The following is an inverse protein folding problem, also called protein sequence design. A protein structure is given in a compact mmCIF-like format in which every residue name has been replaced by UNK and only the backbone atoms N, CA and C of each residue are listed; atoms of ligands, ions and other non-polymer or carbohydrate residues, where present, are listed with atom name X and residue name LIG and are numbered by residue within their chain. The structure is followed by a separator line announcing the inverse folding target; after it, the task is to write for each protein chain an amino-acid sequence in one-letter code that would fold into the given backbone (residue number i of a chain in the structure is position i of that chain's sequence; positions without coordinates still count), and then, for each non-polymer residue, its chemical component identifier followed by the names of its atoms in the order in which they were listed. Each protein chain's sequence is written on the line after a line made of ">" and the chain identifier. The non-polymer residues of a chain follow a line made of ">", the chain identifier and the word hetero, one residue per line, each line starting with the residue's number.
data_IF_756978543389
#
_entry.id   IF_756978543389
#
_cell.length_a   1.000
_cell.length_b   1.000
_cell.length_c   1.000
_cell.angle_alpha   90.00
_cell.angle_beta   90.00
_cell.angle_gamma   90.00
#
_symmetry.space_group_name_H-M   'P 1'
#
loop_
_entity.id
_entity.type
_entity.pdbx_description
1 polymer ?
#
# COMPACT_ATOMS: atom_id res chain seq x y z
N UNK A 1 -1.33 -25.81 10.31
CA UNK A 1 -2.76 -25.18 10.54
C UNK A 1 -2.56 -24.20 9.78
N UNK A 2 -3.01 -23.33 8.64
CA UNK A 2 -3.18 -22.12 7.95
C UNK A 2 -4.54 -21.76 8.33
N UNK A 3 -4.72 -20.85 9.01
CA UNK A 3 -5.69 -20.31 9.46
C UNK A 3 -6.03 -18.88 8.91
N UNK A 4 -6.75 -19.30 7.46
CA UNK A 4 -7.22 -18.38 6.45
C UNK A 4 -8.49 -17.26 7.41
N UNK A 5 -8.00 -16.36 7.96
CA UNK A 5 -9.32 -15.24 8.22
C UNK A 5 -9.65 -14.41 7.07
N UNK A 6 -10.83 -15.44 6.78
CA UNK A 6 -12.02 -14.56 6.05
C UNK A 6 -12.51 -13.04 6.49
N UNK A 7 -11.19 -11.83 6.59
CA UNK A 7 -12.15 -10.41 6.60
C UNK A 7 -12.56 -10.25 5.72
N UNK A 8 -13.86 -10.19 5.53
CA UNK A 8 -14.81 -9.73 4.47
C UNK A 8 -14.23 -9.81 3.23
N UNK A 9 -14.23 -10.80 1.95
CA UNK A 9 -13.61 -11.46 1.07
C UNK A 9 -12.48 -11.05 0.64
N UNK A 10 -11.90 -10.83 1.53
CA UNK A 10 -10.10 -10.64 1.95
C UNK A 10 -9.23 -12.21 1.91
N UNK A 11 -8.48 -12.65 1.16
CA UNK A 11 -7.98 -13.65 0.90
C UNK A 11 -6.17 -13.50 1.86
N UNK A 12 -5.64 -13.79 2.86
CA UNK A 12 -4.45 -13.96 3.10
C UNK A 12 -3.97 -14.85 3.16
N UNK A 13 -2.51 -15.17 2.29
CA UNK A 13 -2.09 -16.52 2.10
C UNK A 13 -1.34 -17.18 3.41
N UNK A 14 -0.84 -18.30 3.35
CA UNK A 14 0.15 -18.11 5.02
C UNK A 14 1.54 -17.38 4.52
N UNK A 15 2.19 -17.05 5.84
CA UNK A 15 3.83 -16.40 5.84
C UNK A 15 3.43 -15.38 5.53
N UNK A 16 2.68 -14.40 5.69
CA UNK A 16 1.97 -13.31 5.30
C UNK A 16 2.06 -12.60 6.84
N UNK A 17 3.10 -11.43 6.27
CA UNK A 17 3.34 -10.15 7.82
C UNK A 17 2.66 -8.94 7.75
N UNK A 18 1.61 -8.93 8.66
CA UNK A 18 1.28 -7.72 8.69
C UNK A 18 1.28 -6.70 10.22
N UNK A 19 1.89 -5.61 10.00
CA UNK A 19 2.29 -5.22 10.72
C UNK A 19 1.73 -3.85 11.49
N UNK A 20 0.88 -4.24 11.94
CA UNK A 20 -0.15 -2.78 12.50
C UNK A 20 0.28 -1.70 13.88
N UNK A 21 0.93 -0.64 13.71
CA UNK A 21 1.31 0.61 14.67
C UNK A 21 -0.19 1.37 14.82
N UNK A 22 -0.60 1.51 13.53
CA UNK A 22 -1.80 2.41 13.24
C UNK A 22 -3.03 1.35 12.91
N UNK A 23 -4.48 2.15 12.85
CA UNK A 23 -5.43 1.11 12.07
C UNK A 23 -4.84 1.46 10.24
N UNK A 24 -5.20 -0.47 10.42
CA UNK A 24 -5.47 -0.65 8.65
C UNK A 24 -6.78 -1.02 8.47
N UNK A 25 -7.62 -0.46 7.59
CA UNK A 25 -8.72 -0.37 6.48
C UNK A 25 -8.31 -1.47 5.46
N UNK A 26 -8.84 -2.43 5.71
CA UNK A 26 -8.84 -3.34 4.35
C UNK A 26 -10.64 -3.04 3.93
N UNK A 27 -10.33 -2.87 2.71
CA UNK A 27 -11.86 -2.69 1.94
C UNK A 27 -11.98 -4.31 0.95
N UNK A 28 -12.95 -4.82 1.03
CA UNK A 28 -13.06 -5.95 0.45
C UNK A 28 -12.60 -6.42 -1.27
N UNK A 29 -12.33 -7.76 -0.65
CA UNK A 29 -11.93 -8.37 -2.14
C UNK A 29 -10.56 -8.44 -1.97
N UNK A 30 -9.58 -8.08 -1.01
CA UNK A 30 -8.46 -8.17 -1.18
C UNK A 30 -7.50 -9.23 -1.50
N UNK A 31 -6.49 -9.72 -2.22
CA UNK A 31 -5.66 -10.90 -1.82
C UNK A 31 -4.61 -10.53 -1.72
N UNK A 32 -4.17 -10.93 -0.33
CA UNK A 32 -2.49 -11.15 0.26
C UNK A 32 -1.62 -12.24 -0.21
N UNK A 33 -0.87 -12.41 -1.37
CA UNK A 33 0.03 -13.47 -1.40
C UNK A 33 1.41 -14.02 -0.50
N UNK A 34 1.85 -15.29 -0.50
CA UNK A 34 2.38 -15.52 0.37
C UNK A 34 3.90 -14.21 0.78
N UNK A 35 4.63 -14.80 2.27
CA UNK A 35 5.81 -14.01 2.13
C UNK A 35 5.82 -12.60 1.90
N UNK A 36 4.45 -11.63 1.58
CA UNK A 36 4.38 -10.62 1.39
C UNK A 36 4.43 -9.85 2.63
N UNK A 37 4.87 -8.24 3.04
CA UNK A 37 4.69 -7.56 3.93
C UNK A 37 4.22 -6.74 3.75
N UNK A 38 3.43 -6.03 4.53
CA UNK A 38 2.42 -5.08 5.00
C UNK A 38 2.71 -4.22 6.49
N UNK A 39 3.37 -2.97 6.24
CA UNK A 39 3.47 -2.65 7.39
C UNK A 39 2.68 -0.82 7.13
N UNK A 40 2.19 -0.92 8.44
CA UNK A 40 1.73 0.71 9.00
C UNK A 40 2.18 1.04 10.08
N UNK A 41 2.69 2.42 9.89
CA UNK A 41 3.34 3.26 10.94
C UNK A 41 2.33 4.38 11.16
N UNK A 42 1.44 5.13 9.91
CA UNK A 42 1.18 6.13 10.29
C UNK A 42 -0.39 6.01 10.82
N UNK A 43 -1.27 7.19 11.62
CA UNK A 43 -2.35 7.07 11.98
C UNK A 43 -3.44 6.76 10.80
N UNK A 44 -4.16 5.71 10.44
CA UNK A 44 -5.13 4.83 9.58
C UNK A 44 -4.14 5.03 8.34
N UNK A 45 -3.84 3.90 7.71
CA UNK A 45 -3.40 3.29 6.17
C UNK A 45 -4.81 2.59 5.66
N UNK A 46 -5.37 2.89 4.92
CA UNK A 46 -6.77 2.67 3.76
C UNK A 46 -5.82 2.14 2.67
N UNK A 47 -5.96 0.55 2.62
CA UNK A 47 -5.88 -0.17 1.69
C UNK A 47 -7.43 -0.61 0.87
N UNK A 48 -7.59 0.20 -0.19
CA UNK A 48 -8.98 0.21 -0.74
C UNK A 48 -9.16 -1.14 -1.41
N UNK A 49 -10.03 -1.23 -2.53
CA UNK A 49 -10.86 -2.91 -2.68
C UNK A 49 -9.82 -3.41 -3.79
N UNK A 50 -10.27 -4.74 -3.67
CA UNK A 50 -9.87 -5.39 -5.06
C UNK A 50 -8.14 -5.06 -5.68
N UNK A 51 -7.74 -5.34 -4.42
CA UNK A 51 -6.30 -4.96 -4.47
C UNK A 51 -5.32 -6.34 -4.52
N UNK A 52 -4.19 -6.56 -5.36
CA UNK A 52 -3.81 -8.16 -5.64
C UNK A 52 -2.08 -7.59 -5.34
N UNK A 53 -1.59 -8.51 -4.02
CA UNK A 53 -0.36 -8.08 -3.37
C UNK A 53 0.04 -9.66 -3.63
N UNK A 54 1.28 -9.71 -4.92
CA UNK A 54 2.03 -10.61 -5.30
C UNK A 54 2.92 -11.12 -4.20
N UNK A 55 3.28 -12.47 -4.85
CA UNK A 55 4.31 -13.28 -3.49
C UNK A 55 5.52 -12.43 -2.94
N UNK A 56 6.27 -11.89 -1.93
CA UNK A 56 7.70 -11.30 -1.90
C UNK A 56 7.08 -10.40 -1.96
N UNK A 57 5.65 -9.35 -2.10
CA UNK A 57 6.00 -7.85 -1.93
C UNK A 57 6.02 -7.03 -0.48
N UNK A 58 6.73 -6.14 -0.79
CA UNK A 58 6.83 -4.82 0.40
C UNK A 58 6.04 -3.93 -0.21
N UNK A 59 5.25 -3.84 1.12
CA UNK A 59 4.50 -1.74 1.26
C UNK A 59 5.14 -0.89 2.46
N UNK A 60 5.76 -0.53 2.21
CA UNK A 60 6.01 0.73 3.09
C UNK A 60 4.67 1.43 3.88
N UNK A 61 5.29 2.17 5.32
CA UNK A 61 4.42 2.27 6.43
C UNK A 61 3.63 3.61 6.68
N UNK A 62 4.42 4.25 5.05
CA UNK A 62 4.00 5.39 4.60
C UNK A 62 2.71 5.71 3.12
N UNK A 63 2.99 4.79 2.68
CA UNK A 63 2.12 3.95 1.59
C UNK A 63 0.91 3.90 1.55
N UNK A 64 -0.03 4.73 0.80
CA UNK A 64 -1.81 4.39 0.68
C UNK A 64 -1.79 3.53 -0.83
N UNK A 65 -2.56 2.50 -0.26
CA UNK A 65 -2.89 1.74 -1.91
C UNK A 65 -4.12 1.79 -2.43
N UNK A 66 -4.39 2.84 -3.46
CA UNK A 66 -5.57 2.85 -4.24
C UNK A 66 -6.49 1.54 -4.42
N UNK A 67 -7.55 1.24 -5.02
CA UNK A 67 -8.49 0.24 -5.44
C UNK A 67 -8.01 -0.32 -6.64
N UNK A 68 -8.09 -1.66 -6.94
CA UNK A 68 -8.12 -2.16 -8.38
C UNK A 68 -6.42 -2.13 -8.75
N UNK A 69 -5.57 -2.05 -7.64
CA UNK A 69 -3.81 -2.07 -8.28
C UNK A 69 -3.94 -3.68 -7.97
N UNK A 70 -2.59 -3.75 -8.77
CA UNK A 70 -1.53 -5.13 -8.40
C UNK A 70 -0.20 -4.51 -8.31
N UNK A 71 0.07 -5.43 -7.32
CA UNK A 71 1.63 -5.75 -6.78
C UNK A 71 1.99 -6.70 -7.12
N UNK A 72 3.34 -6.31 -8.19
CA UNK A 72 4.18 -7.43 -8.75
C UNK A 72 5.17 -8.47 -7.73
N UNK A 73 5.15 -9.71 -7.99
CA UNK A 73 6.02 -10.50 -6.87
C UNK A 73 7.44 -10.05 -6.88
N UNK A 74 7.81 -9.65 -5.57
CA UNK A 74 9.28 -9.33 -5.46
C UNK A 74 9.42 -7.68 -5.30
N UNK A 75 8.08 -7.04 -5.83
CA UNK A 75 8.47 -5.40 -5.37
C UNK A 75 8.23 -4.63 -4.25
N UNK A 76 9.01 -3.83 -4.53
CA UNK A 76 9.15 -3.32 -3.14
C UNK A 76 8.52 -1.21 -3.38
N UNK A 77 7.68 -1.05 -2.67
CA UNK A 77 6.66 -0.25 -2.86
C UNK A 77 7.28 0.92 -1.44
N UNK A 78 7.97 1.97 -2.04
CA UNK A 78 8.20 2.74 -1.02
C UNK A 78 8.09 4.56 -1.29
N UNK A 79 7.57 4.89 -0.33
CA UNK A 79 7.15 6.15 -0.41
C UNK A 79 8.88 6.77 -0.48
N UNK A 80 9.54 7.26 -0.96
CA UNK A 80 10.63 8.29 -1.14
C UNK A 80 10.31 9.28 0.28
N UNK A 81 10.72 9.89 0.86
CA UNK A 81 10.22 11.13 1.78
C UNK A 81 11.08 11.38 1.04
N UNK A 82 10.39 13.35 0.65
CA UNK A 82 10.95 14.55 0.14
C UNK A 82 11.80 14.62 0.59
N UNK A 83 13.32 14.10 -0.15
CA UNK A 83 14.79 14.63 0.85
C UNK A 83 14.73 15.98 0.83
N UNK A 84 14.03 16.67 0.13
CA UNK A 84 14.50 18.44 -0.19
C UNK A 84 14.06 18.87 0.75
N UNK A 85 13.28 18.41 1.54
CA UNK A 85 12.43 19.77 2.81
C UNK A 85 13.41 19.20 4.25
N UNK A 86 14.49 18.23 4.15
CA UNK A 86 15.79 18.16 4.86
C UNK A 86 16.15 19.18 4.55
N UNK A 87 16.60 19.41 3.61
CA UNK A 87 17.77 20.25 2.92
C UNK A 87 17.48 21.65 2.61
N UNK A 88 16.16 21.89 2.81
CA UNK A 88 16.12 23.33 2.70
C UNK A 88 15.62 23.85 4.41
N UNK A 89 15.59 22.87 5.42
CA UNK A 89 15.92 23.46 6.36
C UNK A 89 16.61 22.92 6.80
N UNK A 90 18.34 22.47 6.63
CA UNK A 90 19.26 22.25 6.99
C UNK A 90 19.79 23.91 6.85
N UNK A 91 18.77 24.77 6.79
CA UNK A 91 20.12 26.17 6.99
C UNK A 91 20.57 26.59 8.46
N UNK A 92 21.71 27.06 8.53
CA UNK A 92 22.74 26.97 8.94
C UNK A 92 22.17 28.07 9.98
N UNK A 93 22.00 27.64 11.56
CA UNK A 93 21.29 28.27 12.85
C UNK A 93 22.07 29.55 12.86
N UNK A 94 22.85 30.28 12.15
CA UNK A 94 23.21 31.56 12.72
C UNK A 94 23.35 32.55 11.80
N UNK A 95 22.21 32.64 11.02
CA UNK A 95 21.32 33.80 10.22
C UNK A 95 20.30 34.45 11.38
N UNK A 96 20.91 35.16 12.38
CA UNK A 96 20.01 36.13 13.42
C UNK A 96 19.42 37.13 12.34
N UNK A 97 17.91 36.26 11.67
CA UNK A 97 17.20 37.83 11.30
C UNK A 97 15.84 38.04 12.35
N UNK A 98 15.70 39.21 12.34
CA UNK A 98 14.86 39.68 13.03
C UNK A 98 13.63 39.61 12.98
N UNK A 99 12.83 39.32 13.90
CA UNK A 99 11.25 39.74 14.00
C UNK A 99 10.49 39.79 12.78
N UNK A 100 8.94 38.37 12.51
CA UNK A 100 7.49 39.18 12.33
C UNK A 100 7.14 37.83 13.18
N UNK A 101 5.82 38.00 13.79
CA UNK A 101 5.44 37.13 14.34
C UNK A 101 4.15 36.63 13.22
N UNK A 102 4.52 35.07 12.89
CA UNK A 102 3.63 34.08 12.75
C UNK A 102 4.07 32.73 12.45
N UNK A 103 3.43 32.27 13.68
CA UNK A 103 3.56 30.99 14.55
C UNK A 103 3.55 29.66 13.62
N UNK A 104 5.25 29.64 13.97
CA UNK A 104 6.09 28.20 13.15
C UNK A 104 5.24 26.57 13.80
N UNK A 105 3.86 26.67 13.52
CA UNK A 105 2.96 25.62 13.63
C UNK A 105 3.36 24.62 12.69
N UNK A 106 4.35 24.27 11.95
CA UNK A 106 4.27 22.87 11.60
C UNK A 106 5.38 22.07 11.54
N UNK A 107 5.47 22.03 13.19
CA UNK A 107 6.18 20.66 13.53
C UNK A 107 5.54 19.03 13.66
N UNK A 108 4.14 18.58 12.91
CA UNK A 108 3.79 17.61 12.00
C UNK A 108 2.89 17.91 11.32
N UNK A 109 2.45 17.02 10.03
CA UNK A 109 1.62 16.72 9.42
C UNK A 109 2.13 17.03 7.83
N UNK A 110 3.15 16.66 7.55
CA UNK A 110 3.66 16.87 6.27
C UNK A 110 4.52 15.18 5.98
N UNK A 111 3.79 14.63 6.71
CA UNK A 111 4.57 12.95 6.03
C UNK A 111 3.42 12.89 5.04
N UNK A 112 3.97 13.04 3.81
CA UNK A 112 3.56 13.00 2.27
C UNK A 112 3.23 11.67 2.28
N UNK A 113 1.89 10.89 2.68
CA UNK A 113 1.36 9.63 2.17
C UNK A 113 1.67 9.54 0.93
N UNK A 114 2.45 8.98 0.27
CA UNK A 114 2.51 8.42 -1.30
C UNK A 114 1.05 7.49 -0.99
N UNK A 115 0.39 8.39 -2.10
CA UNK A 115 -0.99 7.38 -2.41
C UNK A 115 -0.87 7.23 -3.39
N UNK A 116 -0.99 5.64 -3.84
CA UNK A 116 -0.87 4.85 -4.88
C UNK A 116 -2.14 5.60 -5.56
N UNK A 117 -2.42 5.77 -7.12
CA UNK A 117 -3.76 6.10 -7.98
C UNK A 117 -4.58 4.45 -7.83
N UNK A 118 -5.83 4.63 -8.12
CA UNK A 118 -6.73 3.51 -8.26
C UNK A 118 -6.16 2.99 -9.88
N UNK A 119 -6.34 1.75 -9.93
CA UNK A 119 -5.81 1.07 -11.43
C UNK A 119 -4.42 1.04 -11.63
N UNK A 120 -3.79 0.92 -10.47
CA UNK A 120 -2.47 1.13 -10.44
C UNK A 120 -1.18 -0.26 -10.64
N UNK A 121 -0.50 -0.79 -11.82
CA UNK A 121 0.25 -1.82 -11.18
C UNK A 121 1.13 -1.70 -11.30
N UNK A 122 2.12 -2.01 -10.65
CA UNK A 122 3.42 -2.06 -10.12
C UNK A 122 3.98 -3.11 -10.41
N UNK A 123 5.49 -3.57 -10.59
CA UNK A 123 6.17 -4.37 -11.07
C UNK A 123 7.63 -3.39 -11.16
N UNK A 124 8.17 -4.88 -10.98
CA UNK A 124 10.09 -4.66 -10.82
C UNK A 124 10.55 -4.57 -9.41
N UNK A 125 11.55 -4.09 -9.03
CA UNK A 125 12.32 -3.47 -7.97
C UNK A 125 12.63 -2.42 -7.91
N UNK A 126 12.41 -1.71 -9.43
CA UNK A 126 12.32 -0.45 -9.40
C UNK A 126 11.35 0.70 -9.49
N UNK A 127 10.25 0.22 -8.57
CA UNK A 127 9.04 0.95 -8.99
C UNK A 127 8.26 0.87 -10.33
N UNK A 128 8.13 0.12 -10.61
CA UNK A 128 7.73 0.43 -12.39
C UNK A 128 6.59 0.88 -12.40
N UNK A 129 5.35 1.65 -12.29
CA UNK A 129 4.62 1.74 -12.43
C UNK A 129 3.49 1.74 -13.85
N UNK A 130 2.54 1.09 -13.78
CA UNK A 130 2.17 1.31 -15.32
C UNK A 130 0.08 1.40 -14.90
N UNK A 131 -0.04 3.02 -15.15
CA UNK A 131 -1.84 2.56 -15.22
C UNK A 131 -2.15 2.07 -16.00
N UNK A 132 -3.41 1.48 -16.14
CA UNK A 132 -4.18 0.94 -16.84
C UNK A 132 -5.02 1.99 -17.63
N UNK A 133 -5.22 1.90 -19.00
CA UNK A 133 -5.87 2.91 -19.92
C UNK A 133 -7.13 1.63 -20.63
N UNK A 134 -8.39 2.37 -20.17
CA UNK A 134 -9.49 1.51 -21.12
C UNK A 134 -10.23 0.11 -21.08
N UNK A 135 -9.73 -0.44 -22.16
CA UNK A 135 -10.58 -1.56 -22.27
C UNK A 135 -9.86 -3.04 -21.69
N UNK A 136 -8.69 -2.74 -21.18
CA UNK A 136 -7.70 -4.14 -20.14
C UNK A 136 -8.74 -3.89 -18.46
N UNK A 137 -9.02 -2.60 -18.13
CA UNK A 137 -9.77 -2.57 -16.94
C UNK A 137 -10.98 -3.99 -16.83
N UNK A 138 -11.83 -3.88 -17.59
CA UNK A 138 -12.76 -5.08 -17.86
C UNK A 138 -12.66 -6.25 -17.65
N UNK A 139 -11.49 -6.62 -18.17
CA UNK A 139 -10.89 -7.98 -18.63
C UNK A 139 -10.76 -8.42 -17.12
N UNK A 140 -9.62 -7.26 -16.21
CA UNK A 140 -8.77 -7.49 -15.18
C UNK A 140 -9.32 -7.46 -13.62
N UNK A 141 -10.22 -7.03 -13.89
CA UNK A 141 -11.52 -7.10 -12.59
C UNK A 141 -12.68 -8.34 -13.03
N UNK A 142 -12.91 -9.05 -14.38
CA UNK A 142 -13.21 -9.75 -14.44
C UNK A 142 -12.15 -11.39 -14.05
N UNK A 143 -10.89 -11.39 -14.13
CA UNK A 143 -9.59 -12.06 -14.30
C UNK A 143 -9.70 -12.18 -12.29
N UNK A 144 -9.83 -10.61 -11.80
CA UNK A 144 -9.54 -10.90 -10.62
C UNK A 144 -10.89 -11.50 -9.89
N UNK A 145 -11.81 -11.40 -10.12
CA UNK A 145 -13.66 -11.87 -9.68
C UNK A 145 -12.91 -13.72 -9.96
N UNK A 146 -12.84 -14.26 -11.20
CA UNK A 146 -12.08 -15.48 -11.24
C UNK A 146 -11.48 -16.04 -10.16
N UNK A 147 -10.33 -15.13 -10.31
CA UNK A 147 -9.26 -15.25 -9.02
C UNK A 147 -9.73 -15.41 -7.77
N UNK A 148 -10.67 -14.86 -7.15
CA UNK A 148 -11.34 -14.83 -5.84
C UNK A 148 -12.07 -16.22 -6.20
N UNK A 149 -12.73 -16.17 -6.78
CA UNK A 149 -13.69 -17.16 -6.93
C UNK A 149 -13.04 -18.62 -6.78
N UNK A 150 -11.84 -19.32 -7.70
CA UNK A 150 -11.09 -19.84 -7.36
C UNK A 150 -10.32 -20.24 -6.06
N UNK A 151 -9.77 -18.85 -5.18
CA UNK A 151 -9.09 -19.01 -4.08
C UNK A 151 -10.16 -19.70 -2.75
N UNK A 152 -11.79 -19.16 -2.88
CA UNK A 152 -13.00 -19.07 -2.38
C UNK A 152 -12.92 -20.70 -2.61
N UNK A 153 -13.45 -21.72 -3.42
CA UNK A 153 -13.61 -22.28 -3.79
C UNK A 153 -12.44 -23.41 -3.50
N UNK A 154 -11.50 -23.49 -3.76
CA UNK A 154 -10.30 -24.48 -2.55
C UNK A 154 -10.27 -24.30 -1.31
N UNK A 155 -10.64 -22.79 -0.65
CA UNK A 155 -10.54 -22.90 0.67
C UNK A 155 -11.86 -23.91 1.23
N UNK A 156 -12.94 -23.68 0.28
CA UNK A 156 -13.99 -24.72 0.88
C UNK A 156 -13.85 -26.32 0.69
N UNK A 157 -13.58 -26.87 -0.04
CA UNK A 157 -12.64 -28.01 -0.26
C UNK A 157 -12.23 -28.39 0.31
N UNK A 158 -11.42 -27.78 1.14
CA UNK A 158 -10.42 -28.37 2.42
C UNK A 158 -11.41 -28.77 3.77
N UNK A 159 -12.70 -28.39 3.70
CA UNK A 159 -13.28 -28.74 5.09
C UNK A 159 -14.21 -29.91 5.03
#
# INVERSE_FOLDING_TARGET
>A
MTIFWLILDCIIHPSCTIVALGQIIYESGCIVKEQSVICNRVEAISICSRNVFEAKSWVSPEVQVGSDSVIGAGTTVVSEPDLLYWFENARDPNEEDEDDGRQQSCLLDSLVICSLPDFTVIYGSSWVQSTWSGESIGQAIGLHTKHLLHLVKTSKDVY
#
